data_IF_146416252500
#
_entry.id   IF_146416252500
#
_cell.length_a   1.000
_cell.length_b   1.000
_cell.length_c   1.000
_cell.angle_alpha   90.00
_cell.angle_beta   90.00
_cell.angle_gamma   90.00
#
_symmetry.space_group_name_H-M   'P 1'
#
loop_
_entity.id
_entity.type
_entity.pdbx_description
1 polymer ?
#
# COMPACT_ATOMS: atom_id res chain seq x y z
N UNK A 1 -1.17 -18.19 -8.65
CA UNK A 1 -0.48 -17.02 -8.38
C UNK A 1 -1.45 -16.00 -7.87
N UNK A 2 -1.53 -15.35 -6.31
CA UNK A 2 -2.35 -14.48 -6.38
C UNK A 2 -2.35 -13.26 -6.72
N UNK A 3 -2.62 -12.03 -7.21
CA UNK A 3 -2.54 -11.00 -7.47
C UNK A 3 -1.73 -10.27 -7.03
N UNK A 4 -1.91 -10.05 -5.54
CA UNK A 4 -0.74 -9.38 -4.60
C UNK A 4 0.42 -9.64 -4.89
N UNK A 5 0.45 -11.35 -4.89
CA UNK A 5 1.94 -12.06 -5.37
C UNK A 5 2.56 -11.64 -6.01
N UNK A 6 1.98 -11.42 -7.40
CA UNK A 6 2.26 -10.93 -8.76
C UNK A 6 3.06 -9.62 -8.76
N UNK A 7 2.33 -8.79 -7.81
CA UNK A 7 2.58 -7.16 -7.97
C UNK A 7 3.71 -7.44 -6.99
N UNK A 8 4.22 -7.63 -6.12
CA UNK A 8 4.90 -8.14 -5.40
C UNK A 8 6.23 -8.08 -6.03
N UNK A 9 6.65 -9.64 -6.92
CA UNK A 9 6.93 -9.46 -7.94
C UNK A 9 7.73 -9.05 -8.95
N UNK A 10 6.73 -8.30 -9.50
CA UNK A 10 6.63 -7.22 -10.78
C UNK A 10 7.12 -5.50 -9.92
N UNK A 11 7.02 -5.30 -8.76
CA UNK A 11 7.92 -4.66 -7.59
C UNK A 11 9.61 -4.93 -7.97
N UNK A 12 9.60 -6.14 -7.06
CA UNK A 12 11.54 -6.43 -7.10
C UNK A 12 11.70 -6.29 -8.15
N UNK A 13 11.05 -6.93 -9.60
CA UNK A 13 12.07 -6.67 -10.78
C UNK A 13 11.96 -5.36 -11.61
N UNK A 14 11.45 -4.33 -10.87
CA UNK A 14 11.54 -2.93 -10.72
C UNK A 14 10.61 -2.31 -11.92
N UNK A 15 9.24 -3.29 -12.44
CA UNK A 15 8.51 -2.51 -13.14
C UNK A 15 7.64 -1.54 -12.38
N UNK A 16 7.63 -1.41 -11.62
CA UNK A 16 7.53 -0.32 -10.91
C UNK A 16 8.17 0.25 -9.75
N UNK A 17 8.02 1.87 -8.80
CA UNK A 17 8.26 1.85 -7.92
C UNK A 17 7.28 1.97 -6.91
N UNK A 18 7.64 2.05 -5.38
CA UNK A 18 6.44 1.54 -4.66
C UNK A 18 6.98 3.03 -3.19
N UNK A 19 5.77 3.52 -3.29
CA UNK A 19 6.26 4.57 -2.10
C UNK A 19 5.59 4.52 -0.45
N UNK A 20 5.92 4.19 0.49
CA UNK A 20 5.92 4.20 1.41
C UNK A 20 6.17 5.22 2.38
N UNK A 21 5.02 5.56 3.87
CA UNK A 21 5.74 5.83 5.35
C UNK A 21 5.41 5.13 6.48
N UNK A 22 6.70 6.01 7.00
CA UNK A 22 6.25 5.07 8.57
C UNK A 22 5.27 4.33 9.03
N UNK A 23 3.95 5.16 9.15
CA UNK A 23 2.46 5.01 9.67
C UNK A 23 2.26 3.46 8.67
N UNK A 24 2.46 3.73 7.44
CA UNK A 24 1.91 2.88 6.37
C UNK A 24 2.91 1.29 6.47
N UNK A 25 4.13 1.13 6.97
CA UNK A 25 5.00 0.58 7.22
C UNK A 25 4.41 -0.77 8.66
N UNK A 26 4.15 0.47 9.86
CA UNK A 26 3.71 -0.06 10.85
C UNK A 26 2.27 -0.58 10.86
N UNK A 27 1.30 -0.13 9.83
CA UNK A 27 0.26 -0.78 9.63
C UNK A 27 0.31 -2.34 9.03
N UNK A 28 0.86 -2.30 8.25
CA UNK A 28 1.27 -3.33 7.40
C UNK A 28 1.87 -4.59 8.37
N UNK A 29 3.16 -4.37 9.00
CA UNK A 29 3.94 -5.40 9.75
C UNK A 29 2.57 -5.58 11.10
N UNK A 30 1.69 -4.80 11.59
CA UNK A 30 0.64 -5.06 12.96
C UNK A 30 -0.37 -5.93 12.02
N UNK A 31 -0.78 -5.66 10.77
CA UNK A 31 -1.69 -6.84 10.13
C UNK A 31 -1.02 -7.96 10.05
N UNK A 32 0.34 -8.23 9.29
CA UNK A 32 0.72 -9.67 9.16
C UNK A 32 1.41 -10.15 10.48
N UNK A 33 1.35 -9.76 11.28
CA UNK A 33 1.52 -10.08 12.91
C UNK A 33 -0.12 -10.65 13.63
N UNK A 34 -0.79 -10.39 12.86
CA UNK A 34 -1.90 -10.86 13.34
C UNK A 34 -1.72 -12.29 13.64
N UNK A 35 -2.72 -13.06 15.24
CA UNK A 35 -2.53 -14.70 15.34
C UNK A 35 -3.24 -15.27 13.97
N UNK A 36 -4.29 -15.19 13.10
CA UNK A 36 -4.74 -15.37 12.38
C UNK A 36 -3.77 -15.87 11.11
N UNK A 37 -2.67 -15.07 11.42
CA UNK A 37 -1.91 -15.64 9.73
C UNK A 37 -0.73 -16.12 10.11
N UNK A 38 -0.57 -16.38 11.68
CA UNK A 38 1.07 -17.26 12.05
C UNK A 38 0.93 -18.81 11.54
N UNK A 39 0.04 -19.22 10.82
CA UNK A 39 0.31 -20.50 10.09
C UNK A 39 0.69 -20.14 8.79
N UNK A 40 0.26 -18.93 8.20
CA UNK A 40 0.98 -18.63 6.79
C UNK A 40 2.46 -17.76 6.75
N UNK A 41 2.42 -17.01 8.13
CA UNK A 41 3.70 -16.25 7.87
C UNK A 41 4.01 -16.33 9.57
N UNK A 42 5.48 -16.59 9.44
CA UNK A 42 6.16 -16.64 10.72
C UNK A 42 6.58 -15.25 11.27
N UNK A 43 6.81 -14.98 12.23
CA UNK A 43 7.37 -13.88 12.57
C UNK A 43 8.55 -12.59 12.29
N UNK A 44 9.33 -14.00 11.63
CA UNK A 44 10.96 -13.87 10.88
C UNK A 44 10.81 -13.24 9.39
N UNK A 45 9.71 -14.27 8.81
CA UNK A 45 9.30 -13.91 7.73
C UNK A 45 8.66 -12.58 7.68
N UNK A 46 7.77 -12.06 8.71
CA UNK A 46 7.43 -10.61 8.66
C UNK A 46 8.70 -9.91 9.11
N UNK A 47 9.34 -9.87 9.91
CA UNK A 47 10.91 -9.07 9.73
C UNK A 47 11.46 -9.02 8.40
N UNK A 48 11.89 -10.32 7.84
CA UNK A 48 12.54 -9.92 6.37
C UNK A 48 11.63 -9.45 5.19
N UNK A 49 10.15 -9.69 5.13
CA UNK A 49 9.44 -8.79 4.33
C UNK A 49 9.15 -7.29 4.73
N UNK A 50 9.13 -6.91 5.61
CA UNK A 50 9.18 -5.34 6.12
C UNK A 50 10.79 -4.90 5.79
N UNK A 51 11.47 -5.86 6.23
CA UNK A 51 13.16 -5.02 5.85
C UNK A 51 13.77 -5.08 4.38
N UNK A 52 12.47 -5.67 3.41
CA UNK A 52 12.70 -5.80 2.36
C UNK A 52 12.32 -4.45 1.42
N UNK A 53 10.68 -3.94 2.15
CA UNK A 53 9.89 -3.37 1.86
C UNK A 53 10.83 -1.70 2.15
N UNK A 54 11.40 -1.68 3.65
CA UNK A 54 12.11 -0.96 3.75
C UNK A 54 13.47 -0.02 3.24
N UNK A 55 13.92 -1.37 2.40
CA UNK A 55 15.19 -1.24 1.71
C UNK A 55 14.63 -0.33 0.32
N UNK A 56 13.60 -1.34 -0.32
CA UNK A 56 13.34 -1.28 -1.82
C UNK A 56 12.58 -0.05 -1.90
N UNK A 57 11.53 0.04 -1.28
CA UNK A 57 10.53 1.32 -1.61
C UNK A 57 11.07 3.06 -1.18
N UNK A 58 10.19 3.39 -2.00
CA UNK A 58 10.64 5.41 -1.67
C UNK A 58 9.79 5.58 -0.58
N UNK A 59 10.83 5.94 0.37
CA UNK A 59 10.25 6.61 2.21
C UNK A 59 10.15 7.61 2.20
N UNK A 60 8.98 8.20 2.34
CA UNK A 60 8.64 9.63 2.46
C UNK A 60 7.95 9.75 3.94
N UNK A 61 7.70 10.76 4.39
CA UNK A 61 7.42 11.30 5.96
C UNK A 61 5.57 11.06 5.48
N UNK A 62 5.32 11.04 7.27
CA UNK A 62 3.85 10.68 7.06
C UNK A 62 3.00 12.04 7.09
N UNK A 63 2.30 11.98 5.89
CA UNK A 63 1.44 13.20 5.52
C UNK A 63 0.81 13.67 6.70
N UNK A 64 0.36 14.85 6.47
CA UNK A 64 -0.67 15.79 6.88
C UNK A 64 -2.04 15.15 6.47
N UNK A 65 -2.86 14.66 7.49
CA UNK A 65 -3.88 14.16 7.09
C UNK A 65 -4.87 15.20 7.38
N UNK A 66 -6.06 15.35 5.91
CA UNK A 66 -6.96 16.06 5.47
C UNK A 66 -8.17 15.03 6.07
N UNK A 67 -8.88 15.51 6.87
CA UNK A 67 -10.10 14.75 7.24
C UNK A 67 -11.46 14.57 6.65
N UNK A 68 -12.25 13.72 6.38
CA UNK A 68 -13.54 13.77 5.69
C UNK A 68 -13.29 13.50 4.21
N UNK A 69 -12.31 13.15 3.39
CA UNK A 69 -11.95 12.54 2.06
C UNK A 69 -12.94 11.54 1.76
N UNK A 70 -12.24 10.44 2.82
CA UNK A 70 -13.19 8.85 2.61
C UNK A 70 -14.00 8.86 3.93
N UNK A 71 -14.75 7.36 3.95
CA UNK A 71 -15.85 7.34 4.66
C UNK A 71 -14.90 7.24 5.93
N UNK A 72 -13.54 6.37 5.94
CA UNK A 72 -13.19 5.94 6.72
C UNK A 72 -12.08 6.59 7.31
N UNK A 73 -11.65 7.19 8.38
CA UNK A 73 -10.37 7.85 8.51
C UNK A 73 -9.41 7.42 8.33
N UNK A 74 -9.32 6.12 8.63
CA UNK A 74 -8.01 5.11 7.92
C UNK A 74 -7.83 5.29 6.79
N UNK A 75 -8.57 5.66 5.98
CA UNK A 75 -8.46 5.66 4.60
C UNK A 75 -7.73 6.89 4.13
N UNK A 76 -8.21 7.86 5.15
CA UNK A 76 -7.58 9.45 5.00
C UNK A 76 -6.57 9.79 4.45
N UNK A 77 -5.38 8.93 5.64
CA UNK A 77 -3.90 9.14 5.34
C UNK A 77 -3.65 8.37 4.25
N UNK A 78 -3.92 7.37 3.21
CA UNK A 78 -3.68 6.94 2.29
C UNK A 78 -3.42 8.11 1.14
N UNK A 79 -4.55 8.70 0.65
CA UNK A 79 -5.09 10.03 0.01
C UNK A 79 -4.17 10.70 0.48
N UNK A 80 -3.80 11.27 1.48
CA UNK A 80 -2.93 12.05 1.76
C UNK A 80 -1.91 11.84 1.40
N UNK A 81 -1.04 10.80 1.47
CA UNK A 81 0.30 9.94 1.51
C UNK A 81 0.11 10.15 -0.36
N UNK A 82 -0.51 9.83 -1.07
CA UNK A 82 -0.74 9.38 -2.71
C UNK A 82 -0.18 10.50 -2.93
N UNK A 83 -0.95 11.75 -2.39
CA UNK A 83 -1.33 13.31 -2.70
C UNK A 83 0.44 14.01 -2.56
N UNK A 84 0.86 13.95 -1.63
CA UNK A 84 2.11 14.59 -0.68
C UNK A 84 3.39 14.03 -1.93
N UNK A 85 3.39 12.17 -1.62
CA UNK A 85 4.36 11.72 -2.46
C UNK A 85 3.98 11.88 -4.22
N UNK A 86 3.46 12.66 -4.67
CA UNK A 86 2.85 12.94 -5.90
C UNK A 86 2.71 11.48 -6.86
N UNK A 87 2.34 10.37 -6.54
CA UNK A 87 2.22 8.65 -6.83
C UNK A 87 1.43 9.56 -8.20
N UNK A 88 1.59 8.16 -9.75
CA UNK A 88 0.84 8.30 -10.65
C UNK A 88 -0.35 7.34 -9.80
N UNK A 89 -0.50 6.68 -9.05
CA UNK A 89 -1.84 5.74 -8.65
C UNK A 89 -1.84 5.68 -7.25
N UNK A 90 -3.00 5.61 -6.89
CA UNK A 90 -2.69 4.70 -5.48
C UNK A 90 -3.36 3.18 -5.66
N UNK A 91 -3.00 2.52 -5.19
CA UNK A 91 -3.55 0.92 -5.42
C UNK A 91 -4.23 0.04 -3.95
N UNK A 92 -5.79 -0.14 -4.16
CA UNK A 92 -6.72 -0.28 -3.28
C UNK A 92 -7.36 -1.15 -3.17
N UNK A 93 -7.69 -2.33 -2.33
CA UNK A 93 -8.95 -3.16 -3.07
C UNK A 93 -9.95 -2.86 -2.11
N UNK A 94 -9.90 -1.71 -1.36
CA UNK A 94 -11.58 -1.19 -0.79
C UNK A 94 -12.31 -0.42 -1.69
N UNK A 95 -13.47 -0.61 -1.86
CA UNK A 95 -14.71 -0.20 -2.95
C UNK A 95 -14.70 1.20 -2.50
N UNK A 96 -14.45 1.33 -1.26
CA UNK A 96 -14.84 2.98 -0.94
C UNK A 96 -13.71 3.61 -1.63
N UNK A 97 -12.50 3.42 -1.91
CA UNK A 97 -11.08 4.04 -2.00
C UNK A 97 -11.48 3.91 -4.04
N UNK A 98 -12.07 2.71 -4.25
CA UNK A 98 -11.96 2.68 -5.25
C UNK A 98 -12.99 3.14 -6.36
N UNK A 99 -13.79 3.87 -5.71
CA UNK A 99 -14.97 4.84 -6.39
C UNK A 99 -14.97 5.86 -5.89
N UNK A 100 -14.08 6.07 -5.35
CA UNK A 100 -14.20 8.07 -5.63
C UNK A 100 -13.27 8.40 -6.67
N UNK A 101 -14.31 8.74 -7.70
CA UNK A 101 -14.13 9.20 -9.14
C UNK A 101 -13.04 10.83 -9.15
N UNK A 102 -13.27 11.41 -8.25
CA UNK A 102 -12.90 12.65 -8.17
C UNK A 102 -11.42 13.25 -7.55
N UNK A 103 -10.78 12.22 -6.63
CA UNK A 103 -9.76 12.36 -5.92
C UNK A 103 -8.35 12.00 -7.02
N UNK A 104 -7.49 12.43 -6.87
CA UNK A 104 -6.42 12.25 -7.85
C UNK A 104 -5.25 12.23 -6.51
N UNK A 105 -4.33 11.64 -6.72
CA UNK A 105 -4.47 10.47 -7.89
C UNK A 105 -5.30 9.45 -8.47
N UNK A 106 -5.68 8.64 -9.68
CA UNK A 106 -6.27 7.86 -9.38
C UNK A 106 -6.03 6.71 -8.42
N UNK A 107 -7.41 6.05 -8.12
CA UNK A 107 -6.95 4.90 -7.30
C UNK A 107 -7.75 3.28 -8.07
N UNK A 108 -6.45 2.80 -8.18
CA UNK A 108 -6.62 1.18 -8.92
C UNK A 108 -6.58 0.49 -7.77
N UNK A 109 -7.82 -0.74 -8.45
CA UNK A 109 -7.31 -2.09 -7.58
C UNK A 109 -6.09 -2.56 -8.27
N UNK A 110 -5.31 -3.76 -7.14
CA UNK A 110 -4.56 -4.71 -7.45
C UNK A 110 -4.49 -5.55 -8.86
N UNK A 111 -5.70 -5.72 -9.15
CA UNK A 111 -6.08 -6.51 -10.83
C UNK A 111 -5.79 -4.99 -11.60
N UNK A 112 -6.50 -4.23 -11.67
CA UNK A 112 -6.23 -2.96 -12.68
C UNK A 112 -4.72 -2.40 -12.77
N UNK A 113 -4.31 -2.18 -11.70
CA UNK A 113 -2.61 -2.13 -11.84
C UNK A 113 -1.59 -2.96 -13.04
N UNK A 114 -2.23 -4.96 -12.49
CA UNK A 114 -1.61 -5.52 -12.86
C UNK A 114 -2.18 -5.75 -14.48
N UNK A 115 -2.77 -4.63 -15.09
CA UNK A 115 -3.24 -5.12 -16.37
C UNK A 115 -2.53 -3.72 -17.31
N UNK A 116 -2.06 -2.76 -16.13
CA UNK A 116 -1.01 -1.78 -17.37
C UNK A 116 0.52 -1.80 -16.85
N UNK A 117 0.84 -2.76 -15.97
CA UNK A 117 2.00 -3.12 -15.83
C UNK A 117 2.74 -3.97 -17.34
#
# INVERSE_FOLDING_TARGET
MSTPTRLYLLWLSGEFELVVCPHLIEELEGVLRRPKFRDLVTPDEVDEFVEIIRRGAISVENPVIIEGVTRDPGDDYLVALAQSADVDYLVAGDKDLTSLATVSPPVLSPAALLDIL
#
